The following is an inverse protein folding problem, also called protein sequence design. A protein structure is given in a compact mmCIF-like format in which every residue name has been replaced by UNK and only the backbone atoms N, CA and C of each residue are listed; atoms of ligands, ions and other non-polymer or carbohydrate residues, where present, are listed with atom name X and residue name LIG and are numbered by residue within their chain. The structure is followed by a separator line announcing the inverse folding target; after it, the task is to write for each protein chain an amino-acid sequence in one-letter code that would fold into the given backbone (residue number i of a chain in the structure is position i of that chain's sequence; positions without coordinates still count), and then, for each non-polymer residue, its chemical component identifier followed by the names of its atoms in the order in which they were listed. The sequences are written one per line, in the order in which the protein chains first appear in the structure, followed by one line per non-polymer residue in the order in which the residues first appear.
data_IF_563214862834
#
_entry.id   IF_563214862834
#
_cell.length_a   1.000
_cell.length_b   1.000
_cell.length_c   1.000
_cell.angle_alpha   90.00
_cell.angle_beta   90.00
_cell.angle_gamma   90.00
#
_symmetry.space_group_name_H-M   'P 1'
#
loop_
_entity.id
_entity.type
_entity.pdbx_description
1 polymer ?
#
# COMPACT_ATOMS: atom_id res chain seq x y z
N UNK A 1 -20.77 38.53 -5.40
CA UNK A 1 -20.71 37.54 -4.54
C UNK A 1 -19.41 37.92 -3.62
N UNK A 2 -20.61 38.13 -2.51
CA UNK A 2 -19.72 39.00 -1.60
C UNK A 2 -18.72 37.89 -0.88
N UNK A 3 -17.10 38.68 0.03
CA UNK A 3 -16.58 37.42 0.66
C UNK A 3 -16.91 36.37 1.41
N UNK A 4 -16.82 35.15 1.44
CA UNK A 4 -17.69 34.37 2.52
C UNK A 4 -17.73 34.96 4.03
N UNK A 5 -18.84 35.30 4.32
CA UNK A 5 -19.50 35.69 5.17
C UNK A 5 -18.66 34.77 6.39
N UNK A 6 -18.57 35.78 7.55
CA UNK A 6 -18.01 35.16 8.76
C UNK A 6 -19.39 34.08 9.14
N UNK A 7 -20.61 33.96 8.60
CA UNK A 7 -21.59 33.12 9.15
C UNK A 7 -21.27 31.91 8.31
N UNK A 8 -20.82 32.16 7.04
CA UNK A 8 -20.59 30.66 6.40
C UNK A 8 -19.80 29.85 7.00
N UNK A 9 -18.29 30.18 7.39
CA UNK A 9 -17.28 29.73 8.06
C UNK A 9 -18.02 28.55 9.66
N UNK A 10 -18.42 29.81 10.07
CA UNK A 10 -19.05 29.86 11.45
C UNK A 10 -20.55 28.26 11.05
N UNK A 11 -21.00 28.12 10.21
CA UNK A 11 -22.13 27.10 10.19
C UNK A 11 -21.41 26.03 9.78
N UNK A 12 -19.85 25.97 8.75
CA UNK A 12 -19.37 24.81 8.21
C UNK A 12 -18.43 24.64 9.27
N UNK A 13 -18.24 25.05 10.36
CA UNK A 13 -17.30 24.59 11.45
C UNK A 13 -18.42 24.03 12.47
N UNK A 14 -20.07 24.56 12.73
CA UNK A 14 -20.65 23.02 13.23
C UNK A 14 -20.87 22.12 12.78
N UNK A 15 -21.46 22.45 11.32
CA UNK A 15 -21.60 20.89 11.00
C UNK A 15 -20.47 20.14 10.80
N UNK A 16 -19.08 20.44 10.78
CA UNK A 16 -18.27 19.20 11.31
C UNK A 16 -18.11 19.05 12.62
N UNK A 17 -18.43 19.82 13.71
CA UNK A 17 -18.43 19.26 14.78
C UNK A 17 -19.50 18.72 15.46
N UNK A 18 -20.88 18.32 14.57
CA UNK A 18 -22.20 18.37 15.22
C UNK A 18 -22.02 16.61 14.23
N UNK A 19 -21.46 16.56 13.22
CA UNK A 19 -21.20 15.25 12.48
C UNK A 19 -21.18 13.78 13.20
N UNK A 20 -21.76 13.12 13.28
CA UNK A 20 -21.15 11.37 13.05
C UNK A 20 -20.05 10.88 12.19
N UNK A 21 -19.94 11.69 11.03
CA UNK A 21 -19.19 11.67 9.74
C UNK A 21 -17.46 11.97 10.04
N UNK A 22 -17.21 11.59 8.90
CA UNK A 22 -15.18 12.64 8.86
C UNK A 22 -16.09 14.11 8.91
N UNK A 23 -15.04 14.85 9.21
CA UNK A 23 -15.34 16.81 9.55
C UNK A 23 -15.44 16.60 8.52
N UNK A 24 -13.87 16.15 7.28
CA UNK A 24 -13.18 16.51 6.03
C UNK A 24 -14.97 16.11 4.99
N UNK A 25 -15.18 15.17 4.75
CA UNK A 25 -16.06 14.59 4.02
C UNK A 25 -17.45 15.92 4.07
N UNK A 26 -17.72 16.15 5.55
CA UNK A 26 -18.45 17.26 5.84
C UNK A 26 -18.51 18.50 5.31
N UNK A 27 -17.16 18.90 5.16
CA UNK A 27 -16.57 20.24 4.69
C UNK A 27 -16.19 19.96 3.54
N UNK A 28 -15.86 18.97 2.72
CA UNK A 28 -15.95 18.88 1.09
C UNK A 28 -17.29 18.88 0.73
N UNK A 29 -18.57 18.04 1.09
CA UNK A 29 -19.88 18.18 0.62
C UNK A 29 -20.26 19.79 1.03
N UNK A 30 -20.10 20.66 2.01
CA UNK A 30 -20.23 22.00 1.93
C UNK A 30 -19.89 23.15 1.08
N UNK A 31 -18.18 22.70 1.22
CA UNK A 31 -17.86 23.55 -0.32
C UNK A 31 -18.38 23.08 -1.49
N UNK A 32 -18.23 22.03 -1.98
CA UNK A 32 -18.94 21.77 -3.51
C UNK A 32 -20.39 22.00 -3.76
N UNK A 33 -21.30 21.87 -2.40
CA UNK A 33 -22.43 22.36 -2.62
C UNK A 33 -23.20 23.97 -2.72
N UNK A 34 -22.13 24.82 -1.93
CA UNK A 34 -22.40 26.32 -1.96
C UNK A 34 -21.56 27.01 -2.83
N UNK A 35 -20.09 26.38 -3.27
CA UNK A 35 -19.19 27.51 -4.01
C UNK A 35 -19.85 26.75 -5.61
N UNK A 36 -20.76 25.85 -6.25
CA UNK A 36 -21.16 25.41 -7.06
C UNK A 36 -19.86 24.19 -7.72
N UNK A 37 -18.87 23.70 -6.92
CA UNK A 37 -17.84 22.98 -7.51
C UNK A 37 -18.16 21.39 -7.76
N UNK A 38 -17.46 20.86 -8.70
CA UNK A 38 -17.88 19.69 -8.93
C UNK A 38 -16.69 18.79 -7.90
N UNK A 39 -16.03 18.67 -7.29
CA UNK A 39 -15.04 18.51 -6.48
C UNK A 39 -14.04 19.30 -5.56
N UNK A 40 -13.51 18.74 -4.48
CA UNK A 40 -12.64 19.35 -3.87
C UNK A 40 -11.80 18.40 -3.19
N UNK A 41 -10.69 17.80 -2.91
CA UNK A 41 -9.56 17.68 -2.20
C UNK A 41 -8.49 18.93 -1.40
N UNK A 42 -7.94 17.93 -0.16
CA UNK A 42 -7.25 18.71 0.54
C UNK A 42 -5.96 17.52 1.11
N UNK A 43 -4.83 17.83 0.33
CA UNK A 43 -3.97 17.14 0.60
C UNK A 43 -2.76 17.24 1.26
N UNK A 44 -2.54 16.64 2.53
CA UNK A 44 -1.66 17.05 3.92
C UNK A 44 0.06 16.65 3.47
N UNK A 45 0.82 18.12 3.58
CA UNK A 45 2.49 17.31 3.99
C UNK A 45 2.24 16.79 5.14
N UNK A 46 2.64 15.59 5.14
CA UNK A 46 3.93 14.67 6.11
C UNK A 46 4.39 15.16 6.53
N UNK A 47 4.87 15.49 7.89
CA UNK A 47 6.17 16.30 8.58
C UNK A 47 7.65 15.70 8.04
N UNK A 48 7.20 14.20 8.05
CA UNK A 48 8.25 13.31 7.69
C UNK A 48 8.66 13.10 6.07
N UNK A 49 8.07 13.23 5.41
CA UNK A 49 7.81 12.91 4.23
C UNK A 49 7.69 14.26 3.06
N UNK A 50 8.76 14.41 1.89
CA UNK A 50 8.77 15.02 1.14
C UNK A 50 7.54 15.35 0.13
N UNK A 51 6.83 14.11 0.06
CA UNK A 51 5.82 13.84 -1.09
C UNK A 51 4.28 14.10 -0.64
N UNK A 52 3.46 14.55 -0.92
CA UNK A 52 2.51 15.01 -0.50
C UNK A 52 1.49 13.49 0.06
N UNK A 53 1.08 13.02 0.82
CA UNK A 53 0.37 12.15 0.96
C UNK A 53 -1.37 13.05 1.70
N UNK A 54 -1.77 11.73 0.55
CA UNK A 54 -3.10 12.21 0.25
C UNK A 54 -4.13 11.84 1.80
N UNK A 55 -4.51 12.87 2.06
CA UNK A 55 -6.29 12.62 2.22
C UNK A 55 -7.01 13.13 1.46
N UNK A 56 -7.90 12.57 0.66
CA UNK A 56 -9.07 13.02 -0.52
C UNK A 56 -10.28 13.25 0.20
N UNK A 57 -10.58 14.48 0.28
CA UNK A 57 -11.33 15.13 1.07
C UNK A 57 -13.01 14.59 0.50
N UNK A 58 -13.10 14.91 -0.58
CA UNK A 58 -14.45 15.11 -1.38
C UNK A 58 -14.55 15.00 -2.83
N UNK A 59 -15.59 14.07 -3.07
CA UNK A 59 -16.28 14.61 -4.37
C UNK A 59 -17.57 14.17 -4.66
N UNK A 60 -18.60 14.85 -5.63
CA UNK A 60 -19.52 15.15 -5.86
C UNK A 60 -19.89 13.98 -6.37
N UNK A 61 -19.56 12.59 -7.18
CA UNK A 61 -19.17 11.84 -7.99
C UNK A 61 -18.00 11.05 -7.71
N UNK A 62 -18.08 9.52 -8.40
CA UNK A 62 -16.74 8.83 -8.01
C UNK A 62 -15.54 9.16 -9.40
N UNK A 63 -14.47 9.71 -8.76
CA UNK A 63 -13.69 10.20 -9.29
C UNK A 63 -12.75 8.82 -9.92
N UNK A 64 -12.34 9.42 -11.19
CA UNK A 64 -11.91 8.47 -12.05
C UNK A 64 -10.05 8.47 -11.33
N UNK A 65 -9.47 7.19 -11.51
CA UNK A 65 -8.32 7.14 -11.00
C UNK A 65 -7.83 8.25 -11.36
N UNK A 66 -7.70 8.39 -12.93
CA UNK A 66 -7.13 9.73 -13.56
C UNK A 66 -6.81 11.03 -12.87
N UNK A 67 -8.61 11.52 -12.08
CA UNK A 67 -8.35 12.57 -11.57
C UNK A 67 -7.46 12.58 -10.20
N UNK A 68 -7.55 11.41 -9.42
CA UNK A 68 -7.09 11.54 -8.23
C UNK A 68 -5.81 11.11 -8.54
N UNK A 69 -4.84 11.06 -9.75
CA UNK A 69 -3.44 11.08 -9.80
C UNK A 69 -3.24 12.47 -9.97
N UNK A 70 -3.90 13.20 -10.83
CA UNK A 70 -3.88 14.87 -11.54
C UNK A 70 -3.96 15.65 -10.25
N UNK A 71 -4.77 14.97 -9.28
CA UNK A 71 -4.65 15.65 -7.71
C UNK A 71 -3.91 15.46 -7.64
N UNK A 72 -2.92 14.50 -7.02
CA UNK A 72 -2.03 14.40 -6.46
C UNK A 72 -0.93 15.03 -7.04
N UNK A 73 -0.36 15.32 -8.31
CA UNK A 73 0.25 15.69 -8.65
C UNK A 73 0.45 17.62 -8.32
N UNK A 74 -0.97 17.95 -8.78
CA UNK A 74 -1.36 19.22 -8.29
C UNK A 74 -0.87 19.93 -7.01
N UNK A 75 -1.25 18.65 -6.16
CA UNK A 75 -1.27 18.71 -4.64
C UNK A 75 0.33 19.21 -4.20
N UNK A 76 1.01 18.38 -4.81
CA UNK A 76 2.86 18.17 -4.89
C UNK A 76 2.98 19.64 -5.18
N UNK A 77 3.01 20.20 -6.06
CA UNK A 77 3.27 21.30 -6.89
C UNK A 77 3.23 22.40 -5.88
N UNK A 78 1.44 22.29 -5.66
CA UNK A 78 1.40 23.50 -4.79
C UNK A 78 2.50 23.48 -3.33
N UNK A 79 2.78 22.53 -2.82
CA UNK A 79 3.28 22.57 -1.88
C UNK A 79 4.61 22.59 -1.58
N UNK A 80 5.76 22.30 -3.01
CA UNK A 80 7.11 22.61 -3.58
C UNK A 80 7.46 24.00 -3.53
N UNK A 81 6.40 24.67 -4.78
CA UNK A 81 6.42 25.31 -5.20
C UNK A 81 5.82 26.74 -4.70
N UNK A 82 5.38 26.64 -3.77
CA UNK A 82 4.43 27.66 -2.72
C UNK A 82 3.40 28.26 -3.48
N UNK A 83 2.68 28.02 -5.09
CA UNK A 83 2.38 29.11 -5.94
C UNK A 83 0.93 28.49 -6.40
N UNK A 84 0.08 28.84 -6.58
CA UNK A 84 -1.50 28.82 -6.93
C UNK A 84 -1.39 28.25 -8.26
N UNK A 85 -2.19 27.46 -8.51
CA UNK A 85 -1.60 26.61 -9.78
C UNK A 85 -3.32 26.93 -10.80
N UNK A 86 -3.45 26.93 -11.96
CA UNK A 86 -4.89 26.88 -12.36
C UNK A 86 -4.68 25.90 -14.26
N UNK A 87 -5.77 25.39 -14.60
CA UNK A 87 -4.97 24.66 -15.63
C UNK A 87 -6.83 23.95 -15.75
N UNK A 88 -6.87 23.15 -17.10
CA UNK A 88 -8.24 22.06 -17.19
C UNK A 88 -7.40 20.61 -17.03
N UNK A 89 -7.74 19.78 -17.16
CA UNK A 89 -7.72 18.70 -17.53
C UNK A 89 -9.12 17.33 -17.77
N UNK A 90 -9.13 16.75 -19.19
CA UNK A 90 -10.28 15.93 -19.18
C UNK A 90 -11.49 16.47 -19.43
N UNK A 91 -11.44 18.05 -20.12
CA UNK A 91 -12.80 18.80 -19.97
C UNK A 91 -13.41 19.27 -18.62
N UNK A 92 -12.49 19.47 -17.81
CA UNK A 92 -12.85 19.93 -16.32
C UNK A 92 -11.55 21.17 -15.99
N UNK A 93 -11.94 21.82 -15.19
CA UNK A 93 -11.00 22.91 -14.66
C UNK A 93 -10.69 23.36 -13.31
N UNK A 94 -9.56 23.49 -13.45
CA UNK A 94 -8.70 23.29 -11.70
C UNK A 94 -8.32 24.23 -11.18
N UNK A 95 -8.58 24.43 -9.61
CA UNK A 95 -7.24 25.76 -8.97
C UNK A 95 -6.64 24.79 -8.07
N UNK A 96 -5.77 24.92 -7.40
CA UNK A 96 -5.24 24.35 -6.94
C UNK A 96 -4.43 25.62 -6.12
N UNK A 97 -4.12 25.76 -4.90
CA UNK A 97 -4.09 26.55 -3.62
C UNK A 97 -3.50 26.18 -2.38
N UNK A 98 -2.42 26.49 -1.78
CA UNK A 98 -1.76 26.65 -0.31
C UNK A 98 -3.25 26.64 0.59
N UNK A 99 -2.88 25.92 1.43
CA UNK A 99 -3.42 26.36 3.01
C UNK A 99 -2.42 26.13 3.97
N UNK A 100 -2.06 27.77 4.54
CA UNK A 100 -1.09 27.51 5.56
C UNK A 100 -2.07 27.88 7.00
N UNK A 101 -1.88 26.76 7.54
CA UNK A 101 -2.46 27.07 9.17
C UNK A 101 -1.29 26.86 9.95
N UNK A 102 -1.24 27.54 11.00
CA UNK A 102 -0.61 27.33 12.26
C UNK A 102 0.55 25.60 12.60
N UNK A 103 -0.72 24.34 12.43
CA UNK A 103 -0.14 23.72 12.77
C UNK A 103 0.16 22.59 11.43
N UNK A 104 -0.97 23.17 10.71
CA UNK A 104 -0.92 22.21 9.27
C UNK A 104 -0.56 22.70 7.89
N UNK A 105 0.05 22.32 7.41
CA UNK A 105 0.25 22.45 5.53
C UNK A 105 -0.32 21.86 4.74
N UNK A 106 -1.44 22.21 4.14
CA UNK A 106 -2.19 21.26 2.90
C UNK A 106 -2.30 22.15 1.78
N UNK A 107 -2.38 21.08 0.92
CA UNK A 107 -2.87 21.83 -0.43
C UNK A 107 -4.75 22.13 -0.84
N UNK A 108 -4.99 22.88 -1.30
CA UNK A 108 -6.65 22.53 -1.63
C UNK A 108 -6.62 22.76 -3.30
N UNK A 109 -7.56 21.61 -3.49
CA UNK A 109 -8.09 21.30 -5.07
C UNK A 109 -9.13 21.53 -5.57
N UNK A 110 -9.54 22.57 -6.11
CA UNK A 110 -10.60 22.33 -6.58
C UNK A 110 -11.04 22.31 -8.38
N UNK A 111 -11.82 21.68 -8.38
CA UNK A 111 -12.90 21.50 -9.76
C UNK A 111 -13.95 21.83 -10.27
N UNK A 112 -14.05 22.37 -11.46
CA UNK A 112 -14.98 23.00 -11.73
C UNK A 112 -15.63 22.45 -13.09
N UNK A 113 -16.61 22.40 -13.85
CA UNK A 113 -16.96 22.26 -15.20
C UNK A 113 -17.08 23.32 -16.08
N UNK A 114 -16.54 24.86 -15.54
CA UNK A 114 -16.73 25.68 -15.91
C UNK A 114 -15.46 26.12 -15.40
N UNK A 115 -14.68 27.33 -16.65
CA UNK A 115 -13.39 28.17 -15.95
C UNK A 115 -13.47 29.12 -14.89
N UNK A 116 -12.34 28.77 -13.94
CA UNK A 116 -12.31 29.99 -13.08
C UNK A 116 -12.36 31.10 -13.72
N UNK A 117 -13.30 32.47 -13.37
CA UNK A 117 -13.02 33.91 -13.51
C UNK A 117 -12.13 34.34 -12.49
N UNK A 118 -11.42 35.27 -12.92
CA UNK A 118 -10.60 35.97 -12.26
C UNK A 118 -11.32 36.47 -10.53
N UNK A 119 -12.52 36.87 -10.75
CA UNK A 119 -13.18 37.02 -9.36
C UNK A 119 -13.43 36.16 -8.50
N UNK A 120 -13.73 34.91 -9.23
CA UNK A 120 -13.51 33.33 -8.67
C UNK A 120 -12.23 33.05 -7.62
N UNK A 121 -11.76 33.30 -8.50
CA UNK A 121 -10.18 32.92 -8.17
C UNK A 121 -9.75 33.95 -6.88
N UNK A 122 -9.91 35.37 -6.80
CA UNK A 122 -9.60 36.79 -5.90
C UNK A 122 -10.50 35.58 -4.74
N UNK A 123 -11.27 34.61 -4.70
CA UNK A 123 -12.59 34.33 -3.66
C UNK A 123 -12.02 33.31 -2.88
N UNK A 124 -11.08 32.23 -3.37
CA UNK A 124 -10.52 31.04 -3.29
C UNK A 124 -9.15 31.73 -2.68
N UNK A 125 -8.46 32.45 -3.17
CA UNK A 125 -7.37 32.80 -2.13
C UNK A 125 -7.97 33.49 -0.63
N UNK A 126 -8.62 34.56 -1.03
CA UNK A 126 -9.27 34.70 0.37
C UNK A 126 -9.74 33.40 1.30
N UNK A 127 -10.44 32.77 0.45
CA UNK A 127 -11.45 31.50 1.34
C UNK A 127 -9.93 30.24 2.05
N UNK A 128 -8.83 30.41 1.55
CA UNK A 128 -7.72 29.56 1.47
C UNK A 128 -7.13 29.38 3.08
N UNK A 129 -6.64 31.19 3.62
CA UNK A 129 -6.10 31.29 5.06
C UNK A 129 -7.31 30.71 6.29
N UNK A 130 -8.42 31.07 5.13
CA UNK A 130 -9.31 30.90 6.58
C UNK A 130 -10.14 29.21 6.57
N UNK A 131 -10.35 28.67 5.70
CA UNK A 131 -10.04 27.22 5.78
C UNK A 131 -8.80 26.11 6.44
N UNK A 132 -8.01 26.90 6.42
CA UNK A 132 -6.68 27.08 7.03
C UNK A 132 -6.52 26.70 8.60
N UNK A 133 -7.56 27.50 9.00
CA UNK A 133 -8.03 28.50 10.38
C UNK A 133 -8.79 27.15 10.70
N UNK A 134 -9.61 26.43 10.09
CA UNK A 134 -11.07 25.86 10.14
C UNK A 134 -10.26 24.18 10.33
N UNK A 135 -9.46 23.45 9.31
CA UNK A 135 -8.71 22.56 9.64
C UNK A 135 -7.64 22.52 10.83
N UNK A 136 -7.24 23.49 11.31
CA UNK A 136 -6.52 23.46 12.17
C UNK A 136 -7.24 23.43 13.64
N UNK A 137 -8.48 24.03 13.82
CA UNK A 137 -9.52 24.07 14.99
C UNK A 137 -9.98 22.45 15.01
N UNK A 138 -10.69 22.01 13.67
CA UNK A 138 -11.20 20.62 13.55
C UNK A 138 -10.11 19.22 13.88
N UNK A 139 -8.54 19.77 13.56
CA UNK A 139 -7.17 18.85 13.91
C UNK A 139 -7.75 19.12 15.60
N UNK A 140 -7.50 19.91 16.18
CA UNK A 140 -7.42 20.34 17.57
C UNK A 140 -8.97 19.99 18.18
N UNK A 141 -9.81 19.71 18.10
CA UNK A 141 -11.18 20.15 18.68
C UNK A 141 -11.82 18.16 18.66
N UNK A 142 -11.39 17.50 17.41
CA UNK A 142 -11.76 16.51 17.07
C UNK A 142 -10.81 15.00 18.05
N UNK A 143 -11.43 14.81 19.10
CA UNK A 143 -10.87 14.07 19.74
C UNK A 143 -9.88 12.29 18.78
N UNK A 144 -10.45 12.23 17.95
CA UNK A 144 -10.09 11.25 16.72
C UNK A 144 -8.94 11.40 16.37
N UNK A 145 -9.02 12.96 15.82
CA UNK A 145 -7.76 13.31 15.21
C UNK A 145 -6.21 13.88 16.29
N UNK A 146 -6.59 14.52 17.27
CA UNK A 146 -6.04 14.93 18.35
C UNK A 146 -5.72 13.76 19.21
N UNK A 147 -6.00 12.24 19.39
CA UNK A 147 -5.59 11.04 19.64
C UNK A 147 -3.98 11.53 19.48
N UNK A 148 -3.03 11.05 20.13
CA UNK A 148 -1.58 10.99 20.22
C UNK A 148 -1.36 10.00 19.33
N UNK A 149 -2.18 8.54 19.96
CA UNK A 149 -1.86 7.36 19.55
C UNK A 149 -2.36 7.21 18.10
N UNK A 150 -3.01 7.58 17.62
CA UNK A 150 -3.53 7.81 15.71
C UNK A 150 -2.47 8.20 14.85
N UNK A 151 -1.97 9.56 14.97
CA UNK A 151 -0.59 10.42 14.72
C UNK A 151 0.31 9.38 14.96
N UNK A 152 0.86 8.88 16.11
CA UNK A 152 1.43 7.46 15.92
C UNK A 152 1.81 6.09 15.19
N UNK A 153 0.47 5.83 15.42
CA UNK A 153 0.21 4.78 14.26
C UNK A 153 0.35 5.45 12.53
N UNK A 154 -0.01 6.56 12.08
CA UNK A 154 0.13 7.02 10.81
C UNK A 154 2.23 7.23 10.76
N UNK A 155 2.60 7.36 11.39
CA UNK A 155 3.65 7.64 11.60
C UNK A 155 4.89 6.76 11.70
N UNK A 156 4.30 5.39 12.50
CA UNK A 156 4.46 4.12 12.51
C UNK A 156 4.12 3.39 10.99
N UNK A 157 3.11 3.52 10.18
CA UNK A 157 2.46 2.69 8.66
C UNK A 157 3.52 3.57 8.15
N UNK A 158 3.85 4.46 7.70
CA UNK A 158 4.35 5.35 6.91
C UNK A 158 6.66 4.79 7.38
N UNK A 159 6.60 4.45 8.24
CA UNK A 159 7.68 3.92 8.57
C UNK A 159 7.91 2.68 8.14
N UNK A 160 7.07 1.66 8.09
CA UNK A 160 6.55 0.74 7.96
C UNK A 160 6.69 0.53 6.16
N UNK A 161 5.67 1.51 5.46
CA UNK A 161 5.71 2.12 3.78
C UNK A 161 7.51 1.76 3.34
N UNK A 162 8.03 2.51 4.37
CA UNK A 162 9.16 2.81 3.50
C UNK A 162 10.07 1.85 4.00
N UNK A 163 9.90 1.05 4.34
CA UNK A 163 10.83 -0.35 4.59
C UNK A 163 10.60 -1.33 3.37
N UNK A 164 9.71 -1.50 2.56
CA UNK A 164 8.89 -1.75 1.42
C UNK A 164 9.85 -1.55 -0.02
N UNK A 165 10.49 -2.81 -0.60
CA UNK A 165 11.22 -2.78 -1.72
C UNK A 165 11.13 -2.02 -2.71
N UNK A 166 11.91 -1.32 -3.53
CA UNK A 166 11.47 -0.42 -4.41
C UNK A 166 11.67 -1.13 -5.72
N UNK A 167 10.83 -1.04 -6.51
CA UNK A 167 10.84 -1.92 -8.01
C UNK A 167 11.83 -1.13 -8.69
N UNK A 168 12.06 -0.07 -8.84
CA UNK A 168 13.15 0.34 -9.62
C UNK A 168 13.91 -0.03 -9.48
N UNK A 169 14.44 -0.78 -8.54
CA UNK A 169 16.22 -1.43 -8.44
C UNK A 169 15.95 -2.63 -10.16
N UNK A 170 15.23 -3.27 -10.56
CA UNK A 170 15.20 -4.43 -11.18
C UNK A 170 14.30 -3.75 -12.57
N UNK A 171 14.76 -3.08 -13.01
CA UNK A 171 14.18 -2.80 -14.95
C UNK A 171 13.08 -2.74 -14.89
N UNK A 172 12.06 -2.64 -14.10
CA UNK A 172 10.68 -2.48 -14.53
C UNK A 172 9.41 -3.37 -14.32
N UNK A 173 8.48 -3.16 -13.75
CA UNK A 173 7.57 -3.64 -13.27
C UNK A 173 6.51 -5.21 -14.47
N UNK A 174 7.54 -5.46 -15.38
CA UNK A 174 6.94 -5.78 -16.16
C UNK A 174 7.42 -7.46 -15.98
N UNK A 175 8.49 -8.00 -15.00
CA UNK A 175 8.94 -9.50 -14.47
C UNK A 175 8.23 -9.22 -13.57
N UNK A 176 8.31 -8.24 -12.44
CA UNK A 176 8.24 -8.14 -11.00
C UNK A 176 7.36 -6.80 -10.41
N UNK A 177 6.37 -7.28 -9.91
CA UNK A 177 5.38 -6.76 -8.91
C UNK A 177 5.18 -7.50 -7.94
N UNK A 178 4.36 -6.45 -7.41
CA UNK A 178 3.97 -6.71 -5.77
C UNK A 178 2.61 -5.65 -5.83
N UNK A 179 1.69 -6.71 -4.30
CA UNK A 179 1.11 -5.86 -4.17
C UNK A 179 0.68 -6.51 -2.10
N UNK A 180 0.59 -5.31 -1.53
CA UNK A 180 0.18 -5.57 0.16
C UNK A 180 -1.12 -4.56 0.18
N UNK A 181 -2.00 -4.90 0.53
CA UNK A 181 -3.10 -4.61 1.63
C UNK A 181 -3.33 -4.84 2.86
N UNK A 182 -2.67 -4.14 3.31
CA UNK A 182 -3.04 -4.23 4.88
C UNK A 182 -4.64 -4.64 5.68
N UNK A 183 -4.80 -5.35 6.30
CA UNK A 183 -6.43 -4.87 7.25
C UNK A 183 -6.00 -3.73 7.77
N UNK A 184 -4.90 -3.58 8.80
CA UNK A 184 -4.96 -2.48 10.12
C UNK A 184 -3.89 -1.49 9.63
N UNK A 185 -3.79 -0.72 9.92
CA UNK A 185 -3.40 0.89 9.88
C UNK A 185 -1.51 -0.26 9.51
N UNK A 186 -1.03 -1.30 10.29
CA UNK A 186 0.00 -1.75 10.54
C UNK A 186 -0.36 -3.64 10.23
N UNK A 187 0.27 -3.71 9.15
CA UNK A 187 0.20 -5.08 9.21
C UNK A 187 1.47 -6.25 9.54
N UNK A 188 1.24 -7.72 9.51
CA UNK A 188 2.36 -8.61 10.01
C UNK A 188 3.03 -9.17 8.77
N UNK A 189 2.04 -8.83 7.95
CA UNK A 189 3.26 -9.30 6.60
C UNK A 189 4.35 -8.90 6.07
N UNK A 190 5.14 -9.55 5.43
CA UNK A 190 6.64 -8.64 5.02
C UNK A 190 6.70 -9.16 3.62
N UNK A 191 7.19 -8.06 2.86
CA UNK A 191 7.57 -9.16 1.67
C UNK A 191 8.96 -8.45 1.06
N UNK A 192 10.41 -8.94 0.27
CA UNK A 192 11.28 -7.98 0.11
C UNK A 192 11.84 -8.50 -0.98
N UNK A 193 12.54 -8.09 -1.74
CA UNK A 193 13.66 -8.09 -3.26
C UNK A 193 15.14 -7.90 -2.60
N UNK A 194 16.01 -8.59 -3.19
CA UNK A 194 17.28 -8.34 -3.09
C UNK A 194 17.80 -8.78 -4.49
N UNK A 195 18.48 -7.19 -5.33
CA UNK A 195 19.79 -7.83 -6.07
C UNK A 195 20.59 -7.89 -5.61
N UNK A 196 21.48 -9.02 -6.53
CA UNK A 196 23.02 -9.01 -6.45
C UNK A 196 23.48 -8.59 -7.35
N UNK A 197 24.98 -8.51 -7.52
CA UNK A 197 25.71 -8.02 -8.27
C UNK A 197 25.63 -9.35 -9.77
N UNK A 198 25.63 -10.64 -9.47
CA UNK A 198 25.40 -11.30 -10.55
C UNK A 198 23.96 -11.34 -11.43
N UNK A 199 22.98 -10.36 -11.19
CA UNK A 199 21.99 -9.92 -11.91
C UNK A 199 20.85 -10.89 -11.14
N UNK A 200 21.23 -11.86 -10.49
CA UNK A 200 20.35 -12.46 -9.77
C UNK A 200 20.06 -11.81 -8.62
N UNK A 201 18.34 -12.57 -8.51
CA UNK A 201 17.32 -11.32 -7.66
C UNK A 201 16.82 -12.82 -6.29
N UNK A 202 16.64 -12.28 -4.90
CA UNK A 202 16.19 -12.62 -4.08
C UNK A 202 15.02 -12.01 -3.30
N UNK A 203 13.81 -13.13 -3.53
CA UNK A 203 12.71 -12.90 -3.28
C UNK A 203 11.82 -13.73 -1.85
N UNK A 204 11.50 -12.63 -1.05
CA UNK A 204 10.54 -13.20 -0.01
C UNK A 204 9.40 -12.59 0.18
N UNK A 205 8.50 -13.56 0.82
CA UNK A 205 7.40 -13.16 1.68
C UNK A 205 7.32 -13.78 2.80
N UNK A 206 6.97 -13.17 3.95
CA UNK A 206 6.37 -13.83 5.11
C UNK A 206 5.69 -13.02 5.67
N UNK A 207 4.59 -13.79 6.85
CA UNK A 207 3.73 -13.50 7.61
C UNK A 207 3.86 -13.70 9.28
N UNK A 208 4.22 -12.75 9.76
CA UNK A 208 3.98 -12.55 11.02
C UNK A 208 2.85 -12.94 12.17
N UNK A 209 3.34 -13.90 13.00
CA UNK A 209 2.12 -14.13 14.00
C UNK A 209 1.85 -12.64 14.67
N UNK A 210 0.13 -12.57 14.85
CA UNK A 210 -0.43 -11.34 14.92
C UNK A 210 -0.87 -10.04 14.09
N UNK A 211 -1.79 -9.47 14.64
CA UNK A 211 -2.16 -8.13 13.88
C UNK A 211 -1.96 -6.75 14.34
N UNK A 212 -1.89 -6.00 13.23
CA UNK A 212 -1.45 -4.44 13.93
C UNK A 212 -0.30 -4.35 14.47
N UNK A 213 0.02 -3.64 15.71
CA UNK A 213 1.20 -3.17 16.02
C UNK A 213 2.10 -4.41 16.79
N UNK A 214 1.77 -5.65 16.91
CA UNK A 214 2.15 -6.65 17.84
C UNK A 214 2.96 -7.71 16.55
N UNK A 215 2.17 -7.63 15.27
CA UNK A 215 2.54 -8.61 14.07
C UNK A 215 3.82 -7.84 13.81
N UNK A 216 3.37 -6.09 13.21
CA UNK A 216 4.17 -5.23 12.95
C UNK A 216 5.84 -5.11 13.58
N UNK A 217 6.16 -5.60 14.67
CA UNK A 217 7.12 -5.68 15.76
C UNK A 217 8.15 -6.76 15.40
N UNK A 218 7.09 -7.82 15.36
CA UNK A 218 7.81 -9.15 14.84
C UNK A 218 7.98 -9.43 13.04
N UNK A 219 7.48 -8.60 12.89
CA UNK A 219 7.85 -8.43 11.15
C UNK A 219 9.04 -8.04 10.85
N UNK A 220 9.00 -6.59 11.93
CA UNK A 220 10.10 -5.59 11.45
C UNK A 220 11.73 -6.89 12.22
N UNK A 221 11.39 -7.21 13.42
CA UNK A 221 12.28 -8.03 13.66
C UNK A 221 12.96 -9.07 12.88
N UNK A 222 12.33 -9.84 12.13
CA UNK A 222 12.25 -11.01 11.51
C UNK A 222 13.25 -10.19 10.04
N UNK A 223 12.16 -9.47 9.45
CA UNK A 223 13.06 -8.96 8.40
C UNK A 223 14.04 -7.96 8.51
N UNK A 224 14.90 -7.45 10.00
CA UNK A 224 16.15 -7.27 9.74
C UNK A 224 17.19 -7.82 9.89
N UNK A 225 17.36 -9.28 10.58
CA UNK A 225 17.78 -10.49 10.76
C UNK A 225 17.87 -11.00 9.46
N UNK A 226 16.50 -11.10 8.62
CA UNK A 226 16.31 -11.88 7.21
C UNK A 226 17.26 -11.21 6.03
N UNK A 227 17.65 -9.63 5.78
CA UNK A 227 18.37 -8.68 5.31
C UNK A 227 19.71 -9.11 5.56
N UNK A 228 19.75 -8.72 6.74
CA UNK A 228 21.96 -8.99 7.23
C UNK A 228 22.35 -10.63 6.58
N UNK A 229 21.71 -11.26 6.53
CA UNK A 229 22.02 -12.51 6.54
C UNK A 229 21.57 -12.62 5.15
N UNK A 230 20.73 -12.49 4.18
CA UNK A 230 20.39 -12.33 2.77
C UNK A 230 21.37 -11.78 1.37
N UNK A 231 21.46 -10.46 2.30
CA UNK A 231 22.73 -9.85 1.57
C UNK A 231 24.00 -10.16 0.82
N UNK A 232 24.60 -11.49 1.64
CA UNK A 232 25.48 -12.34 1.70
C UNK A 232 25.56 -13.62 -0.12
N UNK A 233 24.17 -13.71 0.05
CA UNK A 233 23.49 -14.37 -1.42
C UNK A 233 23.65 -15.77 -0.81
N UNK A 234 23.88 -16.30 0.12
CA UNK A 234 23.97 -17.85 1.02
C UNK A 234 22.46 -18.70 0.32
N UNK A 235 23.13 -19.63 0.20
CA UNK A 235 21.87 -20.47 -0.01
C UNK A 235 20.34 -20.50 0.44
N UNK A 236 19.02 -20.38 -0.10
CA UNK A 236 17.82 -19.82 1.06
C UNK A 236 17.67 -20.93 1.97
N UNK A 237 18.09 -22.32 1.92
CA UNK A 237 17.96 -22.76 3.21
C UNK A 237 18.98 -22.57 4.53
N UNK A 238 19.66 -22.08 4.03
CA UNK A 238 20.77 -21.72 5.16
C UNK A 238 20.52 -20.28 5.42
N UNK A 239 20.17 -19.01 4.70
CA UNK A 239 19.13 -18.09 5.44
C UNK A 239 18.45 -18.63 6.77
N UNK A 240 17.17 -19.28 6.14
CA UNK A 240 16.00 -19.72 6.91
C UNK A 240 16.18 -20.22 8.24
N UNK A 241 17.50 -21.53 8.52
CA UNK A 241 18.34 -22.05 9.66
C UNK A 241 18.86 -20.96 10.51
N UNK A 242 20.31 -20.06 9.61
CA UNK A 242 20.38 -19.14 10.58
C UNK A 242 19.44 -18.26 10.57
N UNK A 243 18.32 -17.44 9.95
CA UNK A 243 17.64 -16.43 10.64
C UNK A 243 16.76 -17.24 11.75
N UNK A 244 16.61 -18.62 11.96
CA UNK A 244 15.20 -19.09 12.67
C UNK A 244 15.96 -19.08 13.96
N UNK A 245 17.39 -19.39 13.95
CA UNK A 245 17.79 -19.56 15.18
C UNK A 245 18.24 -18.01 15.95
N UNK A 246 18.69 -17.00 15.09
CA UNK A 246 19.19 -15.73 15.53
C UNK A 246 17.38 -15.34 15.77
N UNK A 247 16.33 -15.71 15.14
CA UNK A 247 15.18 -15.10 15.46
C UNK A 247 14.49 -15.56 16.70
N UNK A 248 15.01 -17.07 17.50
CA UNK A 248 14.14 -17.79 18.47
C UNK A 248 15.30 -16.88 19.29
N UNK A 249 16.23 -16.07 19.64
CA UNK A 249 16.90 -15.43 20.34
C UNK A 249 16.72 -14.08 20.88
N UNK A 250 16.31 -13.53 19.65
CA UNK A 250 15.82 -12.80 19.73
C UNK A 250 14.18 -12.39 20.58
N UNK A 251 13.39 -13.41 20.02
CA UNK A 251 11.87 -13.22 20.55
C UNK A 251 11.71 -14.33 21.29
N UNK A 252 12.87 -14.72 22.42
CA UNK A 252 12.32 -16.03 23.27
C UNK A 252 11.95 -15.39 24.85
N UNK A 253 11.38 -14.46 25.08
CA UNK A 253 10.39 -14.23 25.57
C UNK A 253 9.17 -14.18 25.46
N UNK A 254 8.89 -14.22 24.28
CA UNK A 254 7.61 -13.77 23.20
C UNK A 254 6.95 -14.91 23.12
N UNK A 255 5.85 -15.51 23.16
CA UNK A 255 5.54 -16.77 22.24
C UNK A 255 5.00 -16.10 20.64
N UNK A 256 5.82 -16.39 19.89
CA UNK A 256 5.59 -15.81 18.48
C UNK A 256 6.14 -16.82 17.09
N UNK A 257 5.69 -16.43 16.11
CA UNK A 257 6.53 -17.11 14.68
C UNK A 257 6.58 -16.48 13.85
N UNK A 258 7.12 -16.68 12.75
CA UNK A 258 7.12 -16.02 11.67
C UNK A 258 7.17 -17.31 10.22
N UNK A 259 6.28 -17.30 9.32
CA UNK A 259 5.99 -18.10 8.47
C UNK A 259 6.77 -17.21 7.21
N UNK A 260 7.49 -17.82 6.13
CA UNK A 260 8.63 -17.05 5.29
C UNK A 260 9.17 -18.45 4.27
N UNK A 261 8.54 -17.78 3.28
CA UNK A 261 8.62 -18.38 1.89
C UNK A 261 10.08 -17.79 1.49
N UNK A 262 11.49 -17.99 0.93
CA UNK A 262 12.48 -17.27 -0.06
C UNK A 262 13.04 -17.73 -0.34
N UNK A 263 13.19 -17.08 -1.86
CA UNK A 263 14.02 -18.14 -3.01
C UNK A 263 14.72 -17.24 -3.43
N UNK A 264 15.72 -17.29 -4.87
CA UNK A 264 16.71 -16.83 -5.60
C UNK A 264 16.48 -17.52 -6.88
N UNK A 265 15.89 -16.14 -7.63
CA UNK A 265 16.01 -16.42 -9.08
C UNK A 265 17.12 -15.82 -9.81
N UNK A 266 17.93 -16.92 -10.90
CA UNK A 266 19.01 -16.85 -11.59
C UNK A 266 18.68 -16.54 -13.23
N UNK A 267 17.92 -15.24 -13.57
CA UNK A 267 17.52 -14.90 -15.13
C UNK A 267 18.68 -16.00 -16.37
N UNK A 268 20.23 -15.56 -15.56
CA UNK A 268 21.20 -16.15 -16.62
C UNK A 268 21.06 -17.83 -16.78
N UNK A 269 21.12 -18.12 -15.99
CA UNK A 269 20.91 -19.83 -15.74
C UNK A 269 18.96 -20.37 -15.68
N UNK A 270 18.36 -19.73 -15.61
CA UNK A 270 16.68 -19.74 -15.59
C UNK A 270 16.51 -20.56 -14.62
N UNK A 271 16.95 -20.34 -13.32
CA UNK A 271 16.97 -21.11 -12.32
C UNK A 271 15.83 -20.32 -10.86
N UNK A 272 15.51 -21.32 -9.92
CA UNK A 272 14.81 -20.97 -9.10
C UNK A 272 14.94 -22.15 -8.13
N UNK A 273 16.16 -21.70 -6.84
CA UNK A 273 16.31 -22.24 -5.83
C UNK A 273 15.47 -21.27 -4.60
N UNK A 274 14.77 -22.01 -3.95
CA UNK A 274 14.14 -22.16 -2.42
C UNK A 274 13.93 -23.11 -1.58
N UNK A 275 13.72 -22.03 -0.73
CA UNK A 275 13.38 -22.97 0.78
C UNK A 275 11.95 -22.27 1.22
N UNK A 276 11.57 -23.11 2.39
CA UNK A 276 10.17 -22.65 2.81
C UNK A 276 9.77 -23.03 4.55
N UNK A 277 9.61 -21.77 5.03
CA UNK A 277 9.91 -21.95 6.47
C UNK A 277 7.92 -21.58 6.82
N UNK A 278 7.41 -22.75 6.82
CA UNK A 278 6.01 -22.90 7.20
C UNK A 278 5.17 -22.22 6.01
N UNK A 279 5.31 -21.17 5.30
CA UNK A 279 4.33 -20.19 4.99
C UNK A 279 3.90 -21.37 3.47
N UNK A 280 3.08 -20.64 3.07
CA UNK A 280 2.00 -21.27 1.59
C UNK A 280 2.42 -21.60 0.89
N UNK A 281 2.37 -22.70 0.51
CA UNK A 281 2.98 -23.00 -1.05
C UNK A 281 3.36 -22.25 -2.38
N UNK A 282 4.00 -21.31 -2.97
CA UNK A 282 3.55 -20.63 -4.16
C UNK A 282 3.27 -21.18 -5.08
N UNK A 283 2.35 -20.39 -5.97
CA UNK A 283 1.80 -21.12 -7.08
C UNK A 283 2.71 -20.99 -8.40
N UNK A 284 2.77 -22.07 -9.06
CA UNK A 284 3.57 -21.31 -10.13
C UNK A 284 3.42 -21.71 -11.90
N UNK A 285 3.16 -21.17 -12.46
CA UNK A 285 2.82 -21.50 -14.06
C UNK A 285 3.67 -21.62 -14.75
N UNK A 286 3.70 -22.94 -15.48
CA UNK A 286 4.77 -23.94 -16.34
C UNK A 286 3.99 -22.95 -18.02
N UNK A 287 4.88 -22.26 -18.64
CA UNK A 287 4.87 -21.93 -20.24
C UNK A 287 4.72 -22.99 -21.13
N UNK A 288 5.61 -23.94 -20.48
CA UNK A 288 5.59 -25.04 -21.80
C UNK A 288 4.44 -25.87 -21.73
N UNK A 289 4.24 -26.55 -20.44
CA UNK A 289 3.23 -27.47 -19.94
C UNK A 289 2.04 -26.91 -20.12
N UNK A 290 1.75 -25.32 -20.07
CA UNK A 290 0.21 -24.74 -20.37
C UNK A 290 -0.26 -24.69 -19.05
N UNK A 291 -0.03 -25.14 -17.82
CA UNK A 291 -0.51 -26.09 -16.72
C UNK A 291 0.06 -24.88 -15.16
N UNK A 292 -0.97 -24.38 -13.76
CA UNK A 292 -0.92 -24.41 -12.60
C UNK A 292 -0.33 -25.23 -11.88
N UNK A 293 0.72 -25.61 -11.37
CA UNK A 293 0.98 -26.23 -10.31
C UNK A 293 1.36 -25.11 -8.81
N UNK A 294 1.84 -26.44 -7.96
CA UNK A 294 2.54 -25.95 -6.68
C UNK A 294 3.43 -26.08 -6.22
N UNK A 295 4.75 -24.89 -5.90
CA UNK A 295 5.92 -25.79 -5.50
C UNK A 295 5.54 -26.23 -4.50
N UNK A 296 6.32 -27.87 -4.29
CA UNK A 296 6.78 -28.32 -3.29
C UNK A 296 7.39 -27.69 -2.08
N UNK A 297 7.54 -27.90 -1.12
CA UNK A 297 8.48 -27.58 0.55
C UNK A 297 7.43 -27.17 1.21
N UNK A 298 8.20 -27.82 2.32
CA UNK A 298 7.64 -27.99 4.13
C UNK A 298 8.33 -27.41 4.44
N UNK A 299 8.56 -26.90 5.85
CA UNK A 299 9.23 -26.60 6.88
C UNK A 299 8.23 -25.54 8.08
N UNK A 300 8.85 -25.79 8.91
CA UNK A 300 8.18 -25.24 10.31
C UNK A 300 8.43 -23.85 10.49
N UNK A 301 7.34 -23.13 10.93
CA UNK A 301 7.63 -21.44 11.27
C UNK A 301 9.19 -21.38 11.53
N UNK A 302 9.52 -19.86 11.00
CA UNK A 302 10.53 -19.48 12.22
C UNK A 302 10.01 -19.15 13.74
N UNK A 303 10.87 -19.54 14.46
CA UNK A 303 10.41 -19.11 15.92
C UNK A 303 9.93 -20.84 16.45
N UNK A 304 9.79 -21.60 15.61
CA UNK A 304 8.94 -22.78 16.26
C UNK A 304 10.26 -23.88 16.76
N UNK A 305 11.19 -23.81 16.81
CA UNK A 305 12.34 -24.95 17.01
C UNK A 305 13.45 -24.49 16.71
N UNK A 306 14.34 -24.29 17.66
CA UNK A 306 15.94 -24.13 17.41
C UNK A 306 16.54 -25.26 16.62
N UNK A 307 17.77 -25.19 16.04
CA UNK A 307 18.56 -26.29 15.26
C UNK A 307 17.85 -26.76 13.81
N UNK A 308 16.85 -26.14 13.55
CA UNK A 308 15.78 -26.30 12.59
C UNK A 308 16.88 -26.40 11.20
N UNK A 309 17.37 -27.80 10.38
CA UNK A 309 17.68 -27.55 9.17
C UNK A 309 16.01 -27.39 7.59
N UNK A 310 16.39 -26.50 7.10
CA UNK A 310 15.30 -26.13 5.84
C UNK A 310 15.97 -27.37 4.77
N UNK A 311 15.01 -27.66 4.16
CA UNK A 311 15.49 -28.48 2.72
C UNK A 311 15.59 -27.03 1.75
N UNK A 312 16.60 -27.62 0.67
CA UNK A 312 16.57 -26.70 -0.59
C UNK A 312 15.76 -27.68 -1.45
N UNK A 313 15.22 -26.76 -2.80
CA UNK A 313 14.27 -26.94 -3.72
C UNK A 313 15.13 -26.29 -4.75
N UNK A 314 14.89 -26.70 -5.90
CA UNK A 314 15.30 -26.19 -7.17
C UNK A 314 14.57 -26.91 -8.24
N UNK A 315 13.80 -25.29 -9.10
CA UNK A 315 13.04 -26.22 -10.67
C UNK A 315 13.88 -25.07 -11.49
N UNK A 316 13.83 -25.41 -12.78
CA UNK A 316 13.50 -24.39 -14.10
C UNK A 316 12.79 -23.67 -14.17
N UNK A 317 12.93 -22.03 -14.59
CA UNK A 317 11.61 -21.24 -14.47
C UNK A 317 12.23 -20.41 -16.34
N UNK A 318 11.72 -20.96 -16.71
CA UNK A 318 11.36 -20.97 -18.04
C UNK A 318 11.00 -19.29 -18.57
N UNK A 319 11.43 -18.85 -19.88
CA UNK A 319 10.53 -17.40 -20.70
C UNK A 319 9.06 -18.08 -20.43
N UNK A 320 8.40 -16.53 -19.96
CA UNK A 320 6.80 -17.25 -20.17
C UNK A 320 6.38 -17.34 -18.34
N UNK A 321 7.22 -18.03 -17.73
CA UNK A 321 6.55 -18.96 -16.29
C UNK A 321 5.96 -17.70 -15.95
N UNK A 322 5.42 -18.50 -14.67
CA UNK A 322 4.89 -17.52 -13.33
C UNK A 322 5.04 -17.22 -12.17
N UNK A 323 5.40 -17.12 -11.30
CA UNK A 323 5.73 -17.59 -9.73
C UNK A 323 4.93 -16.38 -8.94
N UNK A 324 3.93 -17.05 -8.55
CA UNK A 324 3.26 -15.97 -6.96
C UNK A 324 3.35 -16.78 -5.76
N UNK A 325 4.09 -16.12 -4.96
CA UNK A 325 4.05 -16.04 -3.38
C UNK A 325 3.36 -14.77 -2.66
N UNK A 326 2.64 -15.67 -2.31
CA UNK A 326 1.36 -14.72 -1.27
C UNK A 326 1.39 -15.11 0.03
N UNK A 327 0.44 -14.46 1.17
CA UNK A 327 0.13 -14.85 2.42
C UNK A 327 -1.28 -15.22 2.51
N UNK A 328 -1.53 -16.08 3.78
CA UNK A 328 -2.65 -16.69 3.68
C UNK A 328 -3.93 -15.69 3.24
N UNK A 329 -3.96 -14.02 3.74
CA UNK A 329 -4.94 -13.87 3.15
C UNK A 329 -5.44 -13.45 1.84
N UNK A 330 -4.60 -13.99 0.93
CA UNK A 330 -4.98 -14.04 -0.36
C UNK A 330 -6.26 -15.37 -0.33
N UNK A 331 -5.64 -16.60 0.36
CA UNK A 331 -6.10 -18.00 0.15
C UNK A 331 -7.52 -17.92 0.53
N UNK A 332 -7.28 -17.42 1.73
CA UNK A 332 -8.22 -17.38 2.89
C UNK A 332 -9.78 -16.66 2.92
N UNK A 333 -9.40 -15.83 2.07
CA UNK A 333 -10.51 -14.22 1.93
C UNK A 333 -11.75 -15.22 1.18
N UNK A 334 -12.80 -14.78 2.11
CA UNK A 334 -14.27 -15.51 1.96
C UNK A 334 -15.49 -14.43 1.07
N UNK A 335 -16.24 -15.15 0.72
CA UNK A 335 -17.60 -14.71 -0.04
C UNK A 335 -18.72 -14.83 0.83
N UNK A 336 -19.68 -14.02 0.20
CA UNK A 336 -20.80 -14.41 1.53
C UNK A 336 -21.54 -15.95 2.24
N UNK A 337 -21.27 -16.49 1.18
CA UNK A 337 -21.75 -18.08 1.08
C UNK A 337 -20.13 -19.07 1.76
N UNK A 338 -19.10 -17.96 2.52
CA UNK A 338 -18.31 -18.80 3.45
C UNK A 338 -17.35 -19.23 2.31
N UNK A 339 -16.68 -19.34 1.11
CA UNK A 339 -16.40 -20.16 0.89
C UNK A 339 -14.92 -19.89 0.15
N UNK A 340 -13.72 -20.33 0.28
CA UNK A 340 -12.63 -19.34 0.09
C UNK A 340 -12.22 -19.30 -1.55
N UNK A 341 -11.31 -18.02 -1.65
CA UNK A 341 -10.90 -17.59 -2.90
C UNK A 341 -10.22 -18.59 -2.84
N UNK A 342 -8.88 -19.37 -2.20
CA UNK A 342 -8.32 -20.73 -2.18
C UNK A 342 -7.30 -20.80 -3.87
N UNK A 343 -6.68 -21.64 -3.64
CA UNK A 343 -5.94 -22.19 -4.56
C UNK A 343 -6.65 -21.67 -6.26
N UNK A 344 -7.77 -22.53 -6.40
CA UNK A 344 -8.80 -22.19 -7.65
C UNK A 344 -8.67 -20.84 -7.98
N UNK A 345 -9.06 -20.09 -7.19
CA UNK A 345 -9.45 -18.56 -7.55
C UNK A 345 -7.85 -17.93 -8.13
N UNK A 346 -6.61 -18.31 -7.19
CA UNK A 346 -5.42 -18.42 -7.86
C UNK A 346 -4.95 -18.56 -9.10
N UNK A 347 -5.22 -19.76 -9.44
CA UNK A 347 -5.48 -20.85 -10.34
C UNK A 347 -6.11 -19.62 -11.60
N UNK A 348 -7.00 -19.98 -11.36
CA UNK A 348 -8.07 -19.51 -12.23
C UNK A 348 -7.84 -17.72 -12.89
N UNK A 349 -7.35 -17.01 -11.62
CA UNK A 349 -6.72 -15.57 -12.58
C UNK A 349 -5.53 -15.50 -13.21
N UNK A 350 -4.33 -16.46 -12.45
CA UNK A 350 -3.50 -16.42 -13.21
C UNK A 350 -3.11 -17.51 -15.14
N UNK A 351 -4.37 -18.24 -15.01
CA UNK A 351 -4.40 -18.72 -16.33
C UNK A 351 -5.15 -17.36 -17.45
N UNK A 352 -6.42 -16.91 -16.73
CA UNK A 352 -6.87 -15.90 -17.38
C UNK A 352 -5.66 -14.09 -17.84
N UNK A 353 -4.92 -14.42 -16.78
CA UNK A 353 -3.91 -13.22 -16.66
C UNK A 353 -2.60 -13.24 -17.45
N UNK A 354 -2.09 -14.52 -17.63
CA UNK A 354 -0.94 -14.81 -17.83
C UNK A 354 -0.19 -13.89 -18.85
N UNK A 355 -0.77 -13.64 -20.43
CA UNK A 355 -0.25 -12.70 -21.30
C UNK A 355 0.05 -11.36 -20.61
N UNK A 356 -0.21 -11.18 -19.70
CA UNK A 356 -0.52 -9.47 -18.87
C UNK A 356 1.30 -9.40 -18.43
N UNK A 357 1.69 -8.15 -18.10
CA UNK A 357 2.95 -8.26 -17.39
C UNK A 357 2.44 -8.78 -15.47
N UNK A 358 3.61 -8.73 -15.20
CA UNK A 358 3.87 -8.99 -13.52
C UNK A 358 2.62 -8.11 -12.81
N UNK A 359 3.01 -6.66 -13.34
CA UNK A 359 2.02 -5.66 -12.88
C UNK A 359 0.65 -5.96 -12.87
N UNK A 360 -0.14 -6.58 -14.09
CA UNK A 360 -1.26 -6.82 -14.59
C UNK A 360 -1.35 -8.24 -14.10
N UNK A 361 -1.03 -8.74 -13.60
CA UNK A 361 -1.52 -10.51 -12.83
C UNK A 361 -1.31 -9.96 -11.71
N UNK A 362 -0.86 -9.05 -11.06
CA UNK A 362 -0.75 -8.67 -9.41
C UNK A 362 -2.63 -8.14 -9.09
N UNK A 363 -2.41 -7.09 -10.21
CA UNK A 363 -3.60 -6.33 -10.40
C UNK A 363 -5.17 -7.29 -10.17
N UNK A 364 -4.63 -8.16 -11.25
CA UNK A 364 -6.07 -9.63 -11.35
C UNK A 364 -6.01 -9.85 -10.13
N UNK A 365 -5.20 -10.86 -9.32
CA UNK A 365 -5.35 -11.04 -8.66
C UNK A 365 -6.27 -10.29 -7.30
N UNK A 366 -5.50 -8.97 -6.97
CA UNK A 366 -5.95 -8.16 -6.21
C UNK A 366 -7.49 -7.84 -6.78
N UNK A 367 -7.87 -7.16 -7.69
CA UNK A 367 -9.25 -6.99 -8.00
C UNK A 367 -9.94 -8.47 -7.89
N UNK A 368 -10.00 -9.52 -8.52
CA UNK A 368 -10.68 -10.75 -7.91
C UNK A 368 -11.13 -11.55 -6.74
N UNK A 369 -10.11 -11.33 -5.99
CA UNK A 369 -10.22 -11.39 -4.54
C UNK A 369 -10.97 -10.31 -3.90
N UNK A 370 -10.83 -9.15 -4.18
CA UNK A 370 -11.72 -7.91 -3.50
C UNK A 370 -13.20 -7.96 -4.00
N UNK A 371 -13.34 -8.96 -5.35
CA UNK A 371 -14.46 -9.30 -5.62
C UNK A 371 -15.05 -9.92 -5.08
N UNK A 372 -14.41 -11.17 -4.72
CA UNK A 372 -14.85 -12.72 -3.99
C UNK A 372 -15.34 -12.19 -2.43
N UNK A 373 -13.96 -11.47 -1.51
CA UNK A 373 -14.42 -11.27 -0.37
C UNK A 373 -15.90 -10.40 0.01
N UNK A 374 -16.28 -10.75 1.11
CA UNK A 374 -17.20 -9.95 1.96
C UNK A 374 -16.91 -9.04 2.11
N UNK A 375 -15.58 -8.96 3.39
CA UNK A 375 -14.98 -8.19 3.86
C UNK A 375 -13.05 -8.43 3.80
N UNK A 376 -12.29 -7.65 3.75
CA UNK A 376 -10.83 -8.07 4.09
C UNK A 376 -10.73 -8.41 5.63
N UNK A 377 -10.29 -9.77 5.89
CA UNK A 377 -10.12 -10.54 7.38
C UNK A 377 -8.73 -10.44 7.98
N UNK A 378 -8.01 -10.57 6.78
CA UNK A 378 -5.91 -10.79 7.09
C UNK A 378 -5.34 -9.99 5.78
N UNK A 379 -3.98 -9.06 6.34
CA UNK A 379 -3.49 -8.50 5.40
C UNK A 379 -3.36 -9.81 4.28
N UNK A 380 -3.50 -9.06 2.84
CA UNK A 380 -3.35 -9.50 1.72
C UNK A 380 -1.67 -9.17 1.17
N UNK A 381 -0.49 -10.14 0.61
CA UNK A 381 0.42 -10.15 0.58
C UNK A 381 0.54 -10.56 -0.80
N UNK A 382 1.26 -10.30 -1.81
CA UNK A 382 1.62 -11.01 -3.02
C UNK A 382 2.79 -10.63 -3.84
N UNK A 383 3.43 -11.31 -4.57
CA UNK A 383 4.70 -10.61 -5.21
C UNK A 383 4.24 -11.92 -5.90
N UNK A 384 4.42 -11.41 -8.03
CA UNK A 384 4.45 -11.95 -8.67
C UNK A 384 6.04 -11.53 -9.58
N UNK A 385 6.61 -12.40 -10.00
CA UNK A 385 7.65 -12.98 -11.06
C UNK A 385 6.97 -13.40 -12.19
N UNK A 386 7.65 -12.69 -13.53
CA UNK A 386 7.41 -13.88 -14.55
C UNK A 386 8.57 -13.89 -15.50
N UNK A 387 8.94 -14.85 -15.71
CA UNK A 387 10.17 -15.04 -16.22
C UNK A 387 10.08 -14.50 -18.04
N UNK A 388 11.57 -13.61 -18.15
CA UNK A 388 11.87 -13.17 -19.36
C UNK A 388 11.84 -13.61 -20.78
#
# INVERSE_FOLDING_TARGET
MMCPDTDFLIELYEKCLMSSTDPYDVMGEHLCHNLGLFAVSVWSQHPYVRDASSRVVFSKRDKTVDLILKDQELAARVLDDQTVLQGSHNGLYYWAGILRGTHTRNAFVAWSTEPFSQMYTTYLEKLCPRLAVLLDLIVLMNPISSNRVARELESTQFIQHQLMPSLNALGGKNFLSYRMLPVHELGGDYLDIISYEDGSVGLTVADAMGKGMPGAFVMLIARTIFRFIAKEKIPPHRVLSTLNNQFITEVSAVDTFVTQFYCIYDPAQRSLIYSNAGHNPPVIFSSQEDQVGVLPGKGIALGGKEGVGYQSYATRFEPGDILVIFSDGLLDARNESEQQFGLRGIRDTIIRYKEYSADGICDGLVNRVMQHCKSQTDDISLLVLKGD
#
